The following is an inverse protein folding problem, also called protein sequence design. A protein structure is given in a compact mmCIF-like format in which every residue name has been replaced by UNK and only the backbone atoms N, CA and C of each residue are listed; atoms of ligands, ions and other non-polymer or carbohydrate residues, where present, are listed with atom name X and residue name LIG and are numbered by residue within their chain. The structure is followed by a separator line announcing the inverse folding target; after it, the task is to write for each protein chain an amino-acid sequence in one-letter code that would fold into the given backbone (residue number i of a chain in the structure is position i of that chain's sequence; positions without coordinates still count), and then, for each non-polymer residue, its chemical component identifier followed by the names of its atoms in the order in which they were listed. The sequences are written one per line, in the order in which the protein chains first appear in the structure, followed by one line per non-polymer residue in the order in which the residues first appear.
data_IF_919218815208
#
_entry.id   IF_919218815208
#
_cell.length_a   1.000
_cell.length_b   1.000
_cell.length_c   1.000
_cell.angle_alpha   90.00
_cell.angle_beta   90.00
_cell.angle_gamma   90.00
#
_symmetry.space_group_name_H-M   'P 1'
#
loop_
_entity.id
_entity.type
_entity.pdbx_description
1 polymer ?
#
# COMPACT_ATOMS: atom_id res chain seq x y z
N UNK A 1 27.97 -21.53 -16.81
CA UNK A 1 27.28 -22.37 -15.58
C UNK A 1 26.64 -21.13 -15.15
N UNK A 2 25.79 -19.99 -15.41
CA UNK A 2 25.86 -18.41 -14.87
C UNK A 2 24.71 -18.67 -13.96
N UNK A 3 24.79 -18.32 -12.55
CA UNK A 3 23.37 -18.16 -11.94
C UNK A 3 23.24 -16.79 -12.10
N UNK A 4 22.51 -16.38 -12.57
CA UNK A 4 21.72 -15.06 -12.82
C UNK A 4 20.93 -14.71 -11.69
N UNK A 5 20.69 -14.40 -10.41
CA UNK A 5 20.31 -14.10 -9.80
C UNK A 5 19.61 -13.21 -9.92
N UNK A 6 18.15 -13.29 -10.45
CA UNK A 6 17.26 -12.80 -10.68
C UNK A 6 16.93 -11.37 -9.41
N UNK A 7 17.60 -10.50 -9.23
CA UNK A 7 17.02 -9.41 -8.91
C UNK A 7 16.03 -8.55 -8.98
N UNK A 8 14.80 -9.53 -9.06
CA UNK A 8 13.91 -8.40 -8.69
C UNK A 8 13.39 -7.83 -7.25
N UNK A 9 13.26 -6.53 -7.39
CA UNK A 9 13.33 -5.89 -6.19
C UNK A 9 12.17 -5.36 -6.09
N UNK A 10 11.54 -6.35 -4.66
CA UNK A 10 10.41 -6.05 -3.88
C UNK A 10 10.55 -4.77 -3.87
N UNK A 11 9.05 -4.45 -4.24
CA UNK A 11 8.60 -2.81 -3.78
C UNK A 11 7.88 -3.17 -2.97
N UNK A 12 7.63 -4.08 -2.21
CA UNK A 12 6.90 -4.10 -0.82
C UNK A 12 7.68 -4.00 0.24
N UNK A 13 9.08 -3.46 -0.08
CA UNK A 13 9.34 -3.07 1.22
C UNK A 13 10.85 -1.90 1.37
N UNK A 14 10.99 -0.63 1.39
CA UNK A 14 11.92 0.00 1.87
C UNK A 14 11.19 0.42 3.18
N UNK A 15 11.60 0.70 4.58
CA UNK A 15 11.68 1.79 5.64
C UNK A 15 11.51 2.42 5.17
N UNK A 16 9.78 3.38 5.71
CA UNK A 16 9.85 4.59 5.66
C UNK A 16 10.56 5.92 5.96
N UNK A 17 11.78 5.47 6.68
CA UNK A 17 12.59 6.08 7.35
C UNK A 17 13.61 6.61 6.03
N UNK A 18 13.67 8.04 6.57
CA UNK A 18 14.49 8.78 5.80
C UNK A 18 13.82 9.37 4.28
N UNK A 19 13.55 10.96 3.77
CA UNK A 19 13.20 10.96 3.11
C UNK A 19 14.29 11.24 1.58
N UNK A 20 15.55 10.62 2.02
CA UNK A 20 16.40 11.01 1.00
C UNK A 20 16.48 9.56 0.02
N UNK A 21 15.83 8.52 0.40
CA UNK A 21 15.86 7.30 -0.14
C UNK A 21 14.72 6.97 -1.08
N UNK A 22 13.78 7.86 -0.63
CA UNK A 22 12.17 7.63 -1.39
C UNK A 22 12.14 8.22 -2.88
N UNK A 23 12.97 9.74 -3.11
CA UNK A 23 13.59 10.41 -4.17
C UNK A 23 14.20 9.63 -5.61
N UNK A 24 15.52 8.98 -4.63
CA UNK A 24 16.07 8.35 -5.36
C UNK A 24 15.59 6.92 -5.70
N UNK A 25 14.85 6.67 -5.64
CA UNK A 25 13.96 5.16 -5.45
C UNK A 25 12.91 5.51 -6.88
N UNK A 26 12.29 6.61 -6.94
CA UNK A 26 11.74 6.90 -8.34
C UNK A 26 12.78 7.37 -9.71
N UNK A 27 13.71 7.80 -8.93
CA UNK A 27 14.66 8.22 -10.17
C UNK A 27 15.74 6.44 -10.58
N UNK A 28 15.48 5.72 -9.79
CA UNK A 28 15.76 4.41 -9.83
C UNK A 28 14.93 3.55 -10.72
N UNK A 29 13.95 3.57 -10.69
CA UNK A 29 12.41 3.51 -11.39
C UNK A 29 12.67 4.26 -12.78
N UNK A 30 13.09 5.32 -13.42
CA UNK A 30 13.19 5.61 -14.67
C UNK A 30 14.87 5.41 -15.39
N UNK A 31 15.63 4.54 -14.71
CA UNK A 31 16.92 4.08 -14.53
C UNK A 31 16.61 2.75 -15.35
N UNK A 32 15.67 1.89 -14.43
CA UNK A 32 15.59 1.16 -14.69
C UNK A 32 14.74 0.46 -15.74
N UNK A 33 13.65 1.48 -16.71
CA UNK A 33 13.45 1.64 -17.95
C UNK A 33 14.30 1.58 -19.13
N UNK A 34 15.71 2.27 -18.71
CA UNK A 34 16.59 2.51 -19.84
C UNK A 34 17.82 1.16 -19.68
N UNK A 35 17.17 0.24 -19.08
CA UNK A 35 18.77 -1.09 -18.67
C UNK A 35 17.80 -2.13 -19.20
N UNK A 36 16.10 -2.60 -19.34
CA UNK A 36 15.79 -3.61 -20.21
C UNK A 36 16.20 -3.31 -21.47
N UNK A 37 17.23 -3.45 -21.97
CA UNK A 37 17.86 -3.71 -23.44
C UNK A 37 17.63 -6.04 -22.97
N UNK A 38 16.54 -6.61 -23.19
CA UNK A 38 16.14 -7.86 -23.13
C UNK A 38 16.58 -8.64 -24.90
N UNK A 39 17.27 -9.98 -24.83
CA UNK A 39 18.39 -10.13 -26.10
C UNK A 39 17.35 -10.25 -26.99
N UNK A 40 17.27 -9.79 -28.14
CA UNK A 40 16.12 -10.29 -29.34
C UNK A 40 15.80 -11.39 -30.19
N UNK A 41 15.83 -12.73 -29.69
CA UNK A 41 15.52 -14.23 -30.18
C UNK A 41 14.37 -14.95 -29.66
N UNK A 42 13.85 -14.74 -28.96
CA UNK A 42 12.45 -15.59 -28.81
C UNK A 42 11.30 -14.84 -28.88
N UNK A 43 10.71 -14.32 -29.71
CA UNK A 43 9.42 -14.14 -30.88
C UNK A 43 8.95 -15.12 -30.78
N UNK A 44 7.62 -15.55 -29.66
CA UNK A 44 6.42 -16.53 -30.52
C UNK A 44 5.57 -16.78 -28.90
N UNK A 45 5.10 -16.61 -28.04
CA UNK A 45 3.80 -16.73 -27.64
C UNK A 45 3.06 -15.80 -26.57
N UNK A 46 2.20 -15.66 -26.88
CA UNK A 46 1.28 -14.67 -26.56
C UNK A 46 0.11 -15.34 -25.37
N UNK A 47 0.70 -16.52 -24.87
CA UNK A 47 -0.39 -17.49 -24.02
C UNK A 47 1.03 -18.09 -22.92
N UNK A 48 1.23 -18.51 -22.07
CA UNK A 48 2.03 -19.37 -21.29
C UNK A 48 0.51 -20.28 -20.54
N UNK A 49 0.47 -21.00 -20.76
CA UNK A 49 -0.60 -22.13 -20.51
C UNK A 49 0.08 -22.51 -18.69
N UNK A 50 0.07 -22.28 -18.02
CA UNK A 50 0.16 -22.76 -16.28
C UNK A 50 -1.74 -22.73 -15.84
N UNK A 51 -1.64 -23.77 -15.71
CA UNK A 51 -2.98 -24.19 -14.55
C UNK A 51 -3.57 -22.55 -14.16
N UNK A 52 -5.17 -22.97 -14.76
CA UNK A 52 -6.21 -22.00 -14.54
C UNK A 52 -6.96 -20.51 -14.38
N UNK A 53 -5.36 -19.85 -15.19
CA UNK A 53 -5.47 -18.59 -15.55
C UNK A 53 -4.88 -18.18 -16.86
N UNK A 54 -5.67 -17.94 -18.10
CA UNK A 54 -4.60 -17.32 -18.72
C UNK A 54 -3.97 -16.15 -18.37
N UNK A 55 -2.87 -16.29 -18.10
CA UNK A 55 -2.20 -14.75 -18.09
C UNK A 55 -1.63 -14.15 -19.08
N UNK A 56 -2.23 -12.90 -19.70
CA UNK A 56 -2.06 -12.03 -20.59
C UNK A 56 -1.13 -10.78 -19.92
N UNK A 57 0.09 -10.90 -20.91
CA UNK A 57 1.13 -9.64 -20.15
C UNK A 57 1.39 -8.66 -21.17
N UNK A 58 1.33 -7.76 -21.55
CA UNK A 58 1.10 -6.67 -21.66
C UNK A 58 2.30 -6.26 -22.19
N UNK A 59 3.52 -6.71 -21.16
CA UNK A 59 4.59 -5.86 -21.34
C UNK A 59 5.17 -6.42 -22.57
N UNK A 60 5.14 -8.02 -23.00
CA UNK A 60 5.39 -8.78 -24.70
C UNK A 60 4.47 -8.54 -25.88
N UNK A 61 3.10 -7.54 -25.27
CA UNK A 61 2.36 -7.67 -26.67
C UNK A 61 2.94 -6.58 -27.59
N UNK A 62 2.39 -7.04 -28.85
CA UNK A 62 2.80 -5.50 -30.03
C UNK A 62 2.48 -3.96 -29.43
N UNK A 63 3.04 -3.29 -29.99
CA UNK A 63 1.97 -1.66 -29.58
C UNK A 63 1.28 -1.73 -30.45
N UNK A 64 0.62 -2.44 -31.57
CA UNK A 64 -0.83 -2.14 -31.66
C UNK A 64 -1.46 -2.82 -30.77
N UNK A 65 -1.68 -3.76 -29.78
CA UNK A 65 -2.10 -4.56 -28.65
C UNK A 65 -2.61 -3.43 -27.75
N UNK A 66 -0.91 -2.60 -26.98
CA UNK A 66 -0.79 -1.92 -25.74
C UNK A 66 -1.16 -0.87 -26.37
N UNK A 67 -2.30 -0.66 -27.39
CA UNK A 67 -2.47 0.48 -27.57
C UNK A 67 -4.12 0.32 -27.81
N UNK A 68 -4.32 -0.78 -28.49
CA UNK A 68 -5.96 -1.53 -28.60
C UNK A 68 -6.50 -1.51 -26.83
N UNK A 69 -7.54 -0.24 -27.33
CA UNK A 69 -8.10 -0.02 -25.32
C UNK A 69 -8.94 -0.98 -24.99
N UNK A 70 -9.51 -2.02 -25.67
CA UNK A 70 -10.74 -3.27 -25.29
C UNK A 70 -9.53 -4.04 -25.21
N UNK A 71 -8.75 -4.06 -25.80
CA UNK A 71 -7.70 -5.50 -25.14
C UNK A 71 -7.13 -5.25 -23.82
N UNK A 72 -6.77 -3.64 -23.60
CA UNK A 72 -5.98 -3.57 -22.32
C UNK A 72 -6.60 -3.42 -21.52
N UNK A 73 -8.43 -3.17 -21.42
CA UNK A 73 -8.88 -2.75 -20.41
C UNK A 73 -9.77 -4.53 -19.99
N UNK A 74 -9.45 -5.21 -21.05
CA UNK A 74 -9.49 -6.89 -20.26
C UNK A 74 -7.88 -7.00 -19.65
N UNK A 75 -7.25 -7.33 -20.01
CA UNK A 75 -5.71 -7.25 -19.24
C UNK A 75 -5.74 -6.62 -18.03
N UNK A 76 -5.96 -5.26 -17.86
CA UNK A 76 -5.74 -4.21 -16.36
C UNK A 76 -7.24 -4.95 -15.32
N UNK A 77 -8.21 -5.67 -15.97
CA UNK A 77 -9.53 -5.75 -15.27
C UNK A 77 -8.73 -7.35 -14.66
N UNK A 78 -7.51 -8.31 -15.14
CA UNK A 78 -6.89 -9.26 -14.88
C UNK A 78 -6.12 -9.10 -13.45
N UNK A 79 -5.06 -7.76 -14.16
CA UNK A 79 -3.54 -7.28 -12.92
C UNK A 79 -3.47 -6.02 -13.70
N UNK A 80 -3.79 -5.25 -12.83
CA UNK A 80 -4.16 -3.83 -12.85
C UNK A 80 -2.81 -3.24 -13.12
N UNK A 81 -1.50 -3.89 -12.86
CA UNK A 81 -0.18 -3.53 -13.02
C UNK A 81 0.27 -3.36 -14.18
N UNK A 82 -0.65 -4.22 -15.37
CA UNK A 82 -0.29 -4.29 -16.89
C UNK A 82 -0.27 -2.58 -17.56
N UNK A 83 -0.82 -1.69 -16.61
CA UNK A 83 -1.05 -0.96 -17.39
C UNK A 83 0.09 0.03 -17.05
N UNK A 84 1.06 0.09 -16.58
CA UNK A 84 2.33 0.26 -16.79
C UNK A 84 3.12 -0.26 -17.94
N UNK A 85 2.62 -0.98 -18.69
CA UNK A 85 2.85 -1.50 -20.39
C UNK A 85 2.06 -0.55 -21.56
N UNK A 86 0.85 0.10 -21.16
CA UNK A 86 -0.09 1.15 -21.80
C UNK A 86 0.73 1.92 -22.42
N UNK A 87 -0.19 2.14 -23.79
CA UNK A 87 0.61 3.36 -24.54
C UNK A 87 0.27 4.75 -23.92
N UNK A 88 0.49 5.85 -23.89
CA UNK A 88 0.01 7.33 -22.92
C UNK A 88 -1.22 7.58 -23.30
N UNK A 89 -1.61 7.39 -24.65
CA UNK A 89 -3.05 7.27 -24.96
C UNK A 89 -4.39 6.99 -24.01
N UNK A 90 -3.88 5.27 -23.81
CA UNK A 90 -4.35 4.31 -22.78
C UNK A 90 -3.95 5.01 -21.34
N UNK A 91 -2.97 5.32 -20.78
CA UNK A 91 -2.48 5.88 -19.57
C UNK A 91 -3.49 7.22 -19.33
N UNK A 92 -3.87 7.80 -20.15
CA UNK A 92 -4.89 9.10 -19.77
C UNK A 92 -6.35 8.74 -20.40
N UNK A 93 -6.81 7.25 -20.29
CA UNK A 93 -8.07 6.64 -20.83
C UNK A 93 -8.04 6.52 -18.89
N UNK A 94 -9.63 6.96 -17.96
CA UNK A 94 -10.19 7.46 -17.20
C UNK A 94 -10.82 6.47 -16.68
N UNK A 95 -11.07 5.38 -17.82
CA UNK A 95 -12.23 4.36 -17.31
C UNK A 95 -11.39 3.10 -17.37
N UNK A 96 -10.23 3.12 -18.56
CA UNK A 96 -9.45 1.96 -18.32
C UNK A 96 -8.46 2.06 -16.95
N UNK A 97 -7.75 3.24 -16.46
CA UNK A 97 -7.25 3.39 -15.00
C UNK A 97 -8.23 3.29 -14.44
N UNK A 98 -9.00 3.41 -13.88
CA UNK A 98 -9.90 3.10 -12.78
C UNK A 98 -10.55 1.69 -12.70
N UNK A 99 -10.62 0.81 -13.89
CA UNK A 99 -10.37 -0.24 -13.92
C UNK A 99 -9.42 -1.17 -13.31
N UNK A 100 -8.27 -0.45 -13.90
CA UNK A 100 -7.16 -0.93 -13.39
C UNK A 100 -7.14 -0.64 -11.59
N UNK A 101 -7.04 0.36 -11.47
CA UNK A 101 -7.07 1.04 -9.68
C UNK A 101 -7.87 -0.24 -8.70
N UNK A 102 -9.02 -0.60 -9.36
CA UNK A 102 -10.25 -1.36 -8.71
C UNK A 102 -9.39 -3.05 -8.14
N UNK A 103 -8.37 -3.09 -9.19
CA UNK A 103 -7.57 -4.40 -9.24
C UNK A 103 -6.83 -4.31 -8.86
N UNK A 104 -5.54 -3.44 -8.57
CA UNK A 104 -4.39 -3.14 -8.10
C UNK A 104 -4.25 -1.64 -7.21
N UNK A 105 -3.96 -1.71 -6.35
CA UNK A 105 -3.74 -0.18 -5.24
C UNK A 105 -2.70 0.37 -6.28
N UNK A 106 -1.54 -0.17 -6.72
CA UNK A 106 -0.62 1.13 -7.25
C UNK A 106 -0.92 1.24 -8.66
N UNK A 107 -1.75 1.75 -9.16
CA UNK A 107 -2.14 1.22 -10.73
C UNK A 107 -2.19 2.56 -11.07
N UNK A 108 -2.54 3.74 -10.24
CA UNK A 108 -2.92 5.20 -10.12
C UNK A 108 -1.57 5.98 -10.69
N UNK A 109 0.25 5.31 -9.86
CA UNK A 109 0.96 5.67 -10.30
C UNK A 109 1.70 5.57 -11.76
N UNK A 110 0.87 4.88 -12.71
CA UNK A 110 1.40 4.53 -14.44
C UNK A 110 0.40 5.32 -14.64
N UNK A 111 -0.92 5.94 -14.22
CA UNK A 111 -1.34 6.76 -15.02
C UNK A 111 -0.36 8.24 -15.58
N UNK A 112 -1.47 8.49 -16.38
CA UNK A 112 -0.72 10.14 -16.48
C UNK A 112 -0.70 11.18 -16.11
N UNK A 113 0.46 12.19 -16.12
CA UNK A 113 0.40 13.05 -15.39
C UNK A 113 -0.96 14.01 -15.59
N UNK A 114 -1.77 14.34 -16.62
CA UNK A 114 -2.83 15.33 -16.92
C UNK A 114 -4.13 14.11 -15.63
N UNK A 115 -4.10 12.84 -15.59
CA UNK A 115 -5.56 12.03 -15.03
C UNK A 115 -4.83 12.13 -13.18
N UNK A 116 -3.61 12.15 -12.99
CA UNK A 116 -3.13 12.56 -11.81
C UNK A 116 -3.11 13.56 -11.40
N UNK A 117 -3.75 14.65 -11.75
CA UNK A 117 -3.61 15.81 -11.68
C UNK A 117 -5.08 15.98 -11.96
N UNK A 118 -6.00 15.40 -12.32
CA UNK A 118 -7.68 15.71 -12.40
C UNK A 118 -7.91 15.77 -11.11
N UNK A 119 -8.56 16.25 -9.96
CA UNK A 119 -9.13 16.60 -8.88
C UNK A 119 -10.46 15.54 -9.12
N UNK A 120 -11.10 15.79 -9.65
CA UNK A 120 -12.31 14.86 -9.89
C UNK A 120 -12.13 13.52 -9.78
N UNK A 121 -11.37 13.27 -10.87
CA UNK A 121 -10.85 11.87 -11.27
C UNK A 121 -10.46 11.06 -9.94
N UNK A 122 -9.10 12.12 -9.29
CA UNK A 122 -8.64 11.84 -8.16
C UNK A 122 -9.60 11.19 -7.08
N UNK A 123 -10.28 12.02 -6.77
CA UNK A 123 -11.42 11.66 -5.83
C UNK A 123 -12.09 10.34 -5.70
N UNK A 124 -12.58 10.22 -7.10
CA UNK A 124 -13.11 9.09 -7.72
C UNK A 124 -11.95 7.45 -7.52
N UNK A 125 -10.89 7.51 -7.73
CA UNK A 125 -10.36 6.61 -7.49
C UNK A 125 -9.90 6.13 -6.23
N UNK A 126 -10.14 7.44 -5.39
CA UNK A 126 -9.68 7.40 -4.14
C UNK A 126 -11.30 6.37 -3.05
N UNK A 127 -12.45 6.83 -3.42
CA UNK A 127 -13.73 6.02 -3.23
C UNK A 127 -13.11 4.57 -3.14
N UNK A 128 -12.44 4.02 -4.22
CA UNK A 128 -12.46 2.61 -4.63
C UNK A 128 -10.81 2.06 -3.89
N UNK A 129 -9.73 2.63 -3.58
CA UNK A 129 -8.66 3.04 -3.00
C UNK A 129 -7.79 3.79 -2.39
N UNK A 130 -7.76 4.14 -0.95
CA UNK A 130 -7.22 5.26 -0.36
C UNK A 130 -5.50 5.88 -0.93
N UNK A 131 -4.91 4.47 -0.90
CA UNK A 131 -3.37 4.66 -1.79
C UNK A 131 -3.35 5.24 -2.94
N UNK A 132 -4.48 5.95 -3.62
CA UNK A 132 -4.47 6.99 -4.97
C UNK A 132 -4.22 8.22 -4.09
N UNK A 133 -4.02 8.48 -2.96
CA UNK A 133 -3.73 9.64 -2.79
C UNK A 133 -2.13 10.09 -2.58
N UNK A 134 -1.22 8.98 -2.66
CA UNK A 134 -0.01 9.05 -2.81
C UNK A 134 0.21 9.26 -3.87
N UNK A 135 -0.45 8.51 -5.16
CA UNK A 135 0.06 8.54 -6.52
C UNK A 135 -0.13 9.81 -7.16
N UNK A 136 -1.46 11.21 -6.52
CA UNK A 136 -1.67 11.60 -6.95
C UNK A 136 -0.81 13.08 -7.17
N UNK A 137 -1.21 13.85 -8.42
CA UNK A 137 -0.07 15.02 -8.30
C UNK A 137 0.88 15.90 -7.42
N UNK A 138 1.22 16.34 -7.38
CA UNK A 138 1.99 16.90 -6.02
C UNK A 138 1.87 18.62 -5.71
N UNK A 139 1.05 18.74 -6.56
CA UNK A 139 0.42 20.03 -6.72
C UNK A 139 -0.93 20.06 -5.53
N UNK A 140 -1.80 18.92 -6.49
CA UNK A 140 -3.08 18.83 -5.39
C UNK A 140 -3.03 18.11 -4.10
N UNK A 141 -1.70 17.56 -3.35
CA UNK A 141 -1.25 17.00 -1.89
C UNK A 141 -0.91 18.61 -1.57
N UNK A 142 -0.65 19.56 -1.65
CA UNK A 142 -0.35 20.78 -1.37
C UNK A 142 -2.18 21.77 -1.13
N UNK A 143 -2.98 20.90 -1.66
CA UNK A 143 -4.33 21.83 -1.64
C UNK A 143 -5.01 20.86 -0.57
N UNK A 144 -5.48 21.56 0.77
CA UNK A 144 -5.60 21.08 1.91
C UNK A 144 -7.25 21.25 1.50
N UNK A 145 -7.90 21.66 0.76
CA UNK A 145 -9.38 21.36 0.27
C UNK A 145 -9.27 20.00 -0.12
N UNK A 146 -8.75 19.48 -0.86
CA UNK A 146 -8.64 18.45 -2.03
C UNK A 146 -8.57 17.24 -0.57
N UNK A 147 -7.49 17.84 0.14
CA UNK A 147 -7.33 16.25 1.13
C UNK A 147 -8.21 16.03 2.00
N UNK A 148 -8.87 17.38 2.46
CA UNK A 148 -10.17 16.81 3.28
C UNK A 148 -10.77 16.35 2.76
N UNK A 149 -11.36 16.79 1.56
CA UNK A 149 -12.57 15.79 0.55
C UNK A 149 -11.82 14.61 0.34
N UNK A 150 -10.84 14.04 0.13
CA UNK A 150 -10.34 13.20 0.03
C UNK A 150 -10.62 12.06 1.32
N UNK A 151 -10.29 12.79 2.40
CA UNK A 151 -10.08 12.01 3.71
C UNK A 151 -11.96 11.57 3.62
N UNK A 152 -12.61 12.45 3.53
CA UNK A 152 -14.16 12.23 3.58
C UNK A 152 -14.72 11.42 2.89
N UNK A 153 -14.07 11.42 1.40
CA UNK A 153 -14.22 10.08 0.42
C UNK A 153 -13.76 8.59 1.27
N UNK A 154 -12.65 8.82 1.77
CA UNK A 154 -12.24 7.70 2.38
C UNK A 154 -11.28 7.50 3.50
N UNK A 155 -11.90 7.30 4.60
CA UNK A 155 -10.86 7.66 5.91
C UNK A 155 -9.71 7.10 5.84
N UNK A 156 -9.39 6.05 4.96
CA UNK A 156 -7.48 5.44 5.43
C UNK A 156 -7.12 6.38 4.12
N UNK A 157 -7.69 7.45 3.71
CA UNK A 157 -6.64 8.48 3.06
C UNK A 157 -5.86 8.66 4.16
N UNK A 158 -6.48 9.52 4.86
CA UNK A 158 -5.71 9.84 6.07
C UNK A 158 -3.94 9.57 6.33
N UNK A 159 -4.06 8.29 6.24
CA UNK A 159 -2.23 7.72 6.26
C UNK A 159 -1.57 8.30 5.06
N UNK A 160 -1.95 8.46 4.01
CA UNK A 160 -1.31 8.93 2.61
C UNK A 160 -1.18 10.40 2.58
N UNK A 161 -1.31 11.13 3.54
CA UNK A 161 -1.07 12.63 3.82
C UNK A 161 0.61 12.70 3.79
N UNK A 162 0.76 13.89 3.62
CA UNK A 162 2.48 14.15 3.75
C UNK A 162 2.58 14.06 5.42
N UNK A 163 4.06 13.79 5.56
CA UNK A 163 4.15 13.97 6.71
C UNK A 163 4.42 15.17 7.61
N UNK A 164 4.70 16.35 7.02
CA UNK A 164 4.23 17.44 7.41
C UNK A 164 2.88 17.72 7.63
N UNK A 165 2.43 17.24 7.14
CA UNK A 165 0.48 17.58 7.50
C UNK A 165 0.12 16.20 8.72
N UNK A 166 0.72 15.18 8.53
CA UNK A 166 0.83 14.11 10.10
C UNK A 166 1.55 14.85 11.22
N UNK A 167 2.28 16.18 11.36
CA UNK A 167 3.20 16.32 12.08
C UNK A 167 2.34 17.98 12.65
N UNK A 168 1.30 18.43 11.79
CA UNK A 168 0.65 19.77 11.98
C UNK A 168 -0.86 18.93 12.55
N UNK A 169 -0.46 19.83 14.25
CA UNK A 169 -1.72 19.65 14.92
C UNK A 169 -3.16 20.27 14.55
N UNK A 170 -3.03 21.32 14.27
CA UNK A 170 -4.32 21.82 13.36
C UNK A 170 -4.98 21.06 12.53
N UNK A 171 -3.85 21.01 11.44
CA UNK A 171 -4.65 19.29 10.37
C UNK A 171 -5.15 18.30 11.05
N UNK A 172 -4.17 17.55 11.68
CA UNK A 172 -4.69 16.31 12.44
C UNK A 172 -5.76 16.42 13.08
N UNK A 173 -6.30 17.37 14.10
CA UNK A 173 -7.48 18.11 14.76
C UNK A 173 -8.05 17.72 14.14
N UNK A 174 -8.79 18.66 13.03
CA UNK A 174 -9.59 19.24 11.87
C UNK A 174 -9.94 17.66 11.21
N UNK A 175 -9.26 17.10 10.84
CA UNK A 175 -9.17 15.81 10.12
C UNK A 175 -9.77 14.43 11.29
N UNK A 176 -9.09 14.78 13.02
CA UNK A 176 -9.85 13.89 13.36
C UNK A 176 -11.14 14.57 13.61
N UNK A 177 -11.77 15.72 13.64
CA UNK A 177 -13.27 16.18 14.12
C UNK A 177 -14.50 16.02 12.25
N UNK A 178 -13.06 16.25 11.51
CA UNK A 178 -13.91 15.70 10.18
C UNK A 178 -14.71 14.22 10.11
N UNK A 179 -13.30 13.18 10.50
CA UNK A 179 -13.99 12.27 10.37
C UNK A 179 -14.85 11.70 11.93
N UNK A 180 -15.23 11.95 13.02
CA UNK A 180 -15.79 11.93 14.25
C UNK A 180 -16.51 12.92 14.53
N UNK A 181 -17.67 13.44 14.17
CA UNK A 181 -18.64 14.81 14.18
C UNK A 181 -18.55 14.39 16.28
N UNK A 182 -18.46 13.23 16.75
CA UNK A 182 -18.58 13.36 17.97
C UNK A 182 -17.50 14.27 19.10
N UNK A 183 -16.17 14.52 18.27
CA UNK A 183 -15.27 15.03 19.13
C UNK A 183 -15.20 16.75 18.43
N UNK A 184 -16.22 17.10 18.15
CA UNK A 184 -16.17 18.73 17.38
C UNK A 184 -15.63 19.62 18.81
N UNK A 185 -15.75 19.51 19.82
CA UNK A 185 -15.69 19.87 21.08
C UNK A 185 -14.07 19.82 21.42
N UNK A 186 -13.29 18.97 20.24
CA UNK A 186 -11.76 19.08 20.95
C UNK A 186 -10.96 20.36 20.61
N UNK A 187 -10.30 20.60 22.00
CA UNK A 187 -9.32 21.65 21.50
C UNK A 187 -8.12 21.30 21.35
N UNK A 188 -7.75 19.76 21.56
CA UNK A 188 -6.65 19.47 21.34
C UNK A 188 -6.54 17.60 21.15
N UNK A 189 -5.80 17.24 20.07
CA UNK A 189 -5.65 15.52 20.56
C UNK A 189 -4.89 15.13 21.85
N UNK A 190 -5.04 14.84 22.29
CA UNK A 190 -4.36 13.98 23.69
C UNK A 190 -3.71 12.81 22.87
N UNK A 191 -3.15 12.29 22.70
CA UNK A 191 -2.86 10.99 22.45
C UNK A 191 -2.31 9.80 23.73
N UNK A 192 -2.81 10.65 24.70
CA UNK A 192 -2.26 9.25 25.87
C UNK A 192 -4.04 9.29 26.30
N UNK A 193 -5.43 9.72 25.63
CA UNK A 193 -6.43 9.68 25.92
C UNK A 193 -6.68 8.24 25.54
N UNK A 194 -7.16 7.28 25.81
CA UNK A 194 -7.49 6.18 25.92
C UNK A 194 -9.02 5.86 25.11
N UNK A 195 -9.69 6.91 25.41
CA UNK A 195 -11.38 6.77 24.79
C UNK A 195 -11.47 7.21 23.42
N UNK A 196 -10.67 8.17 23.20
CA UNK A 196 -10.10 9.01 21.71
C UNK A 196 -9.29 7.90 21.02
N UNK A 197 -8.50 7.84 21.73
CA UNK A 197 -7.14 6.75 20.77
C UNK A 197 -8.05 5.16 20.23
N UNK A 198 -8.44 4.63 21.08
CA UNK A 198 -9.65 3.40 21.31
C UNK A 198 -10.72 3.46 19.55
N UNK A 199 -11.35 4.98 19.85
CA UNK A 199 -12.27 5.04 18.98
C UNK A 199 -12.06 5.26 17.30
N UNK A 200 -10.35 5.87 17.35
CA UNK A 200 -9.36 6.15 15.85
C UNK A 200 -8.93 5.19 15.69
N UNK A 201 -8.54 4.38 15.85
CA UNK A 201 -7.77 2.94 15.74
C UNK A 201 -8.63 1.73 15.60
N UNK A 202 -9.82 1.57 15.89
CA UNK A 202 -10.79 1.39 15.29
C UNK A 202 -10.90 0.92 13.79
N UNK A 203 -11.00 2.29 13.20
CA UNK A 203 -11.28 3.04 12.16
C UNK A 203 -9.89 2.95 11.16
N UNK A 204 -8.91 3.88 11.90
CA UNK A 204 -7.64 3.99 11.59
C UNK A 204 -6.04 3.03 11.88
N UNK A 205 -6.23 1.56 12.44
CA UNK A 205 -5.27 1.25 12.53
C UNK A 205 -3.65 1.69 12.56
N UNK A 206 -3.44 2.73 11.72
CA UNK A 206 -2.24 3.18 11.70
C UNK A 206 -2.58 4.95 12.81
N UNK A 207 -3.43 5.08 13.07
CA UNK A 207 -3.46 6.17 14.22
C UNK A 207 -2.74 5.46 15.58
N UNK A 208 -2.62 4.37 15.50
CA UNK A 208 -1.40 4.33 16.91
C UNK A 208 -0.10 4.69 16.71
N UNK A 209 0.49 5.05 15.80
CA UNK A 209 1.43 5.67 15.55
C UNK A 209 1.96 6.95 16.71
N UNK A 210 0.94 7.66 16.90
CA UNK A 210 0.91 8.72 17.54
C UNK A 210 0.12 8.44 18.57
N UNK A 211 -0.08 7.51 19.15
CA UNK A 211 -0.32 7.26 20.72
C UNK A 211 1.01 7.38 21.77
N UNK A 212 0.38 7.47 22.82
CA UNK A 212 1.19 7.59 23.87
C UNK A 212 2.36 5.97 23.96
N UNK A 213 3.33 5.91 24.66
CA UNK A 213 3.87 4.87 25.02
C UNK A 213 3.18 4.05 25.82
N UNK A 214 2.38 4.23 27.04
CA UNK A 214 1.58 3.89 27.70
C UNK A 214 0.20 2.91 26.91
N UNK A 215 -0.01 3.52 25.90
CA UNK A 215 -1.57 3.28 24.94
C UNK A 215 -0.92 2.58 23.85
N UNK A 216 0.53 2.58 23.47
CA UNK A 216 1.06 1.40 22.76
C UNK A 216 1.21 0.33 23.74
N UNK A 217 1.58 0.17 24.61
CA UNK A 217 1.37 -1.03 25.57
C UNK A 217 0.49 -1.49 25.95
N UNK A 218 -0.81 -0.79 26.17
CA UNK A 218 -2.28 -1.22 26.13
C UNK A 218 -2.83 -2.46 24.71
N UNK A 219 -3.17 -3.51 25.55
CA UNK A 219 -3.40 -4.86 24.49
C UNK A 219 -4.86 -4.28 23.95
N UNK A 220 -5.80 -3.99 24.25
CA UNK A 220 -7.34 -3.75 24.05
C UNK A 220 -6.61 -2.68 22.40
N UNK A 221 -6.19 -1.58 22.59
CA UNK A 221 -5.89 -0.47 22.04
C UNK A 221 -5.09 -1.01 20.76
N UNK A 222 -4.24 -1.77 20.75
CA UNK A 222 -3.25 -3.00 20.07
C UNK A 222 -3.69 -3.48 19.32
N UNK A 223 -4.97 -4.36 20.10
CA UNK A 223 -5.64 -5.48 19.36
C UNK A 223 -6.83 -5.04 18.36
N UNK A 224 -7.46 -3.73 18.97
CA UNK A 224 -8.08 -2.86 18.38
C UNK A 224 -7.40 -2.42 16.49
N UNK A 225 -6.68 -1.96 16.96
CA UNK A 225 -5.33 -1.01 15.18
C UNK A 225 -4.81 -2.10 15.11
N UNK A 226 -4.53 -3.25 15.25
CA UNK A 226 -4.23 -4.23 14.34
C UNK A 226 -5.27 -5.51 13.42
N UNK A 227 -6.40 -5.15 14.11
CA UNK A 227 -7.71 -5.78 13.22
C UNK A 227 -8.29 -4.85 12.25
N UNK A 228 -7.64 -3.10 12.23
CA UNK A 228 -8.21 -2.03 11.36
C UNK A 228 -7.08 -2.70 10.41
N UNK A 229 -5.80 -2.58 11.14
CA UNK A 229 -5.00 -1.93 10.18
C UNK A 229 -3.49 -3.02 10.86
N UNK A 230 -3.31 -4.37 10.16
CA UNK A 230 -2.24 -5.39 10.63
C UNK A 230 -0.74 -4.60 10.78
N UNK A 231 -0.67 -3.92 9.68
CA UNK A 231 0.77 -3.32 9.71
C UNK A 231 0.91 -2.06 11.17
N UNK A 232 -0.39 -2.17 11.69
CA UNK A 232 -0.22 -0.98 12.75
C UNK A 232 0.45 -1.75 14.07
N UNK A 233 1.15 -2.84 14.24
CA UNK A 233 1.57 -3.57 14.81
C UNK A 233 3.20 -3.02 15.49
N UNK A 234 3.57 -2.49 14.05
CA UNK A 234 4.67 -1.64 14.31
C UNK A 234 5.00 -0.89 15.15
N UNK A 235 3.84 -0.48 15.54
CA UNK A 235 4.27 0.78 16.32
C UNK A 235 3.56 0.50 17.70
N UNK A 236 3.37 -1.09 18.06
CA UNK A 236 2.85 -1.39 19.23
C UNK A 236 4.41 -1.82 20.14
N UNK A 237 4.37 -1.79 21.48
CA UNK A 237 5.63 -1.99 22.20
C UNK A 237 5.96 -3.85 21.82
N UNK A 238 7.37 -3.84 22.44
CA UNK A 238 7.96 -4.97 22.42
C UNK A 238 7.60 -5.84 22.65
N UNK A 239 6.63 -5.55 23.69
CA UNK A 239 5.79 -6.60 24.37
C UNK A 239 4.97 -7.26 24.08
N UNK A 240 4.22 -6.22 22.98
CA UNK A 240 2.69 -6.53 22.20
C UNK A 240 3.24 -7.02 20.81
N UNK A 241 4.14 -7.11 20.71
CA UNK A 241 4.97 -7.45 19.31
C UNK A 241 5.20 -9.23 19.57
N UNK A 242 5.63 -9.28 20.93
CA UNK A 242 5.56 -10.79 21.20
C UNK A 242 4.21 -11.26 21.78
N UNK A 243 3.19 -10.63 21.64
CA UNK A 243 1.98 -11.65 22.40
C UNK A 243 1.52 -11.92 21.17
N UNK A 244 0.98 -13.39 21.49
CA UNK A 244 0.89 -14.30 20.38
C UNK A 244 -0.32 -14.18 19.77
N UNK A 245 -1.52 -13.56 20.66
CA UNK A 245 -2.81 -13.22 20.07
C UNK A 245 -2.74 -12.41 19.18
N UNK A 246 -2.24 -11.39 19.84
CA UNK A 246 -1.95 -9.96 19.15
C UNK A 246 -1.35 -10.41 17.88
N UNK A 247 0.04 -10.51 17.45
CA UNK A 247 1.17 -11.24 16.22
C UNK A 247 0.03 -11.84 15.49
N UNK A 248 -0.97 -12.94 16.11
CA UNK A 248 -1.87 -13.90 15.07
C UNK A 248 -3.00 -13.01 14.13
N UNK A 249 -3.42 -12.12 15.26
CA UNK A 249 -4.33 -11.28 14.39
C UNK A 249 -3.72 -10.09 13.73
N UNK A 250 -2.71 -9.56 13.86
CA UNK A 250 -2.29 -8.83 12.85
C UNK A 250 -1.87 -9.46 10.90
N UNK A 251 -1.21 -10.81 11.37
CA UNK A 251 -0.76 -11.46 10.39
C UNK A 251 -2.01 -12.38 9.81
N UNK A 252 -2.96 -12.37 10.15
CA UNK A 252 -4.24 -12.89 9.76
C UNK A 252 -5.21 -11.56 9.30
N UNK A 253 -4.61 -10.54 9.52
CA UNK A 253 -5.26 -9.25 8.90
C UNK A 253 -4.24 -8.84 7.74
N UNK A 254 -3.02 -8.95 7.70
CA UNK A 254 -2.13 -8.30 6.61
C UNK A 254 -0.31 -9.50 6.87
N UNK A 255 -0.26 -10.38 6.07
CA UNK A 255 0.59 -11.68 6.00
C UNK A 255 2.14 -10.76 6.10
N UNK A 256 2.55 -9.01 5.40
CA UNK A 256 3.13 -8.71 5.87
C UNK A 256 3.45 -7.67 7.32
N UNK A 257 2.59 -8.19 8.07
CA UNK A 257 2.82 -7.59 9.35
C UNK A 257 3.30 -8.75 10.25
N UNK A 258 3.74 -9.97 9.83
CA UNK A 258 5.25 -10.63 9.98
C UNK A 258 6.14 -10.27 10.12
N UNK A 259 6.96 -9.08 9.43
CA UNK A 259 7.89 -8.53 9.80
C UNK A 259 8.00 -7.33 11.22
N UNK A 260 7.06 -7.12 11.55
CA UNK A 260 7.22 -6.47 12.68
C UNK A 260 6.81 -7.38 14.32
N UNK A 261 6.28 -8.54 13.75
CA UNK A 261 6.58 -9.45 15.12
C UNK A 261 7.61 -9.75 15.09
N UNK A 262 7.49 -10.48 17.21
CA UNK A 262 8.86 -10.98 17.36
C UNK A 262 9.86 -11.33 16.70
N UNK A 263 10.93 -11.82 16.70
CA UNK A 263 11.83 -12.61 16.17
C UNK A 263 11.54 -14.11 16.98
N UNK A 264 10.97 -14.28 17.99
CA UNK A 264 10.74 -15.69 18.68
C UNK A 264 9.18 -16.11 18.05
N UNK A 265 8.55 -15.04 18.16
CA UNK A 265 7.56 -15.71 16.82
C UNK A 265 7.18 -15.60 15.66
N UNK A 266 8.33 -15.43 15.50
CA UNK A 266 8.83 -15.57 13.70
C UNK A 266 9.25 -17.13 13.30
N UNK A 267 9.95 -17.55 14.50
CA UNK A 267 9.91 -19.50 14.91
C UNK A 267 8.57 -19.96 14.80
N UNK A 268 7.83 -19.43 14.68
CA UNK A 268 6.18 -20.12 15.45
C UNK A 268 5.40 -20.15 13.77
N UNK A 269 5.59 -22.06 13.73
CA UNK A 269 5.29 -22.60 12.44
C UNK A 269 3.57 -22.21 12.27
N UNK A 270 2.71 -21.71 13.28
CA UNK A 270 1.45 -21.33 12.71
C UNK A 270 1.45 -19.87 12.47
N UNK A 271 1.79 -19.20 13.06
CA UNK A 271 2.42 -17.62 12.65
C UNK A 271 2.74 -17.60 11.48
N UNK A 272 3.45 -18.33 11.17
CA UNK A 272 4.45 -17.70 9.75
C UNK A 272 3.48 -19.03 8.78
N UNK A 273 2.57 -19.60 9.16
CA UNK A 273 1.94 -20.07 7.79
C UNK A 273 0.98 -19.41 7.29
N UNK A 274 -0.05 -18.73 8.50
CA UNK A 274 -1.00 -17.89 8.59
C UNK A 274 -0.62 -16.44 7.58
N UNK A 275 0.48 -15.80 7.94
CA UNK A 275 1.18 -14.75 7.35
C UNK A 275 1.65 -15.55 5.29
N UNK A 276 1.90 -16.48 5.21
CA UNK A 276 2.19 -16.85 3.95
C UNK A 276 1.06 -17.13 3.41
N UNK A 277 0.28 -17.58 3.78
CA UNK A 277 -0.90 -17.80 3.09
C UNK A 277 -1.59 -16.85 2.78
N UNK A 278 -1.43 -15.73 4.03
CA UNK A 278 -2.23 -14.01 3.20
C UNK A 278 -1.21 -13.48 2.34
N UNK A 279 0.22 -13.34 2.42
CA UNK A 279 1.11 -13.38 1.60
C UNK A 279 2.51 -13.61 1.49
N UNK A 280 2.58 -14.67 0.46
CA UNK A 280 3.77 -15.53 0.00
C UNK A 280 5.15 -14.70 0.31
N UNK A 281 5.38 -13.28 0.50
CA UNK A 281 6.26 -12.98 0.43
C UNK A 281 6.66 -12.82 2.27
N UNK A 282 5.87 -12.81 3.34
CA UNK A 282 5.97 -12.89 3.95
C UNK A 282 7.22 -14.08 4.78
N UNK A 283 7.13 -15.13 3.84
CA UNK A 283 7.84 -15.90 4.22
C UNK A 283 9.74 -15.71 4.31
N UNK A 284 10.16 -14.37 3.78
CA UNK A 284 11.00 -13.59 4.04
C UNK A 284 11.45 -13.24 5.05
N UNK A 285 10.24 -12.77 5.57
CA UNK A 285 10.46 -12.63 7.43
C UNK A 285 10.36 -13.94 8.33
N UNK A 286 10.19 -14.69 8.02
CA UNK A 286 10.27 -15.93 9.07
C UNK A 286 11.46 -16.02 9.76
N UNK A 287 11.57 -16.98 10.34
CA UNK A 287 13.57 -17.82 11.20
C UNK A 287 13.82 -18.45 9.98
N UNK A 288 15.32 -18.64 9.68
CA UNK A 288 16.14 -19.34 8.76
C UNK A 288 15.45 -20.65 9.14
N UNK A 289 15.31 -21.11 10.19
CA UNK A 289 14.47 -22.69 10.30
C UNK A 289 13.41 -22.81 9.40
N UNK A 290 12.62 -21.62 9.84
CA UNK A 290 11.12 -22.11 8.72
C UNK A 290 10.99 -21.54 7.70
N UNK A 291 12.32 -21.23 7.21
CA UNK A 291 12.47 -20.77 5.61
C UNK A 291 13.05 -21.89 4.87
N UNK A 292 13.56 -23.00 5.50
CA UNK A 292 14.54 -24.37 4.74
C UNK A 292 13.42 -25.53 5.16
N UNK A 293 12.22 -25.55 5.91
CA UNK A 293 11.37 -26.45 6.22
C UNK A 293 10.23 -26.48 4.85
#
# INVERSE_FOLDING_TARGET
MNNVRVILMDFSNACLNDHGERVDKIRKLELLKRNFHCNKKERRSICFKSNQKKAFRLEYASKQLQEDREFVLQVVQLNGIELLYASNNILSDKEVVLAAIKNNEDALMYASEEVRNDKKFVLEAIKLNDKCLLYSFHELKKDLEFIFEAIKQNRKALQWVSWDLHRDKEFMLKAIKLLFPEFDNLISIDHANKEIMMKVVQEIGFLLRFASNELKNDRDIVLNAVKSDGVSLQYASHNLQNDREVAQQAVKQNGSALEYVSTQLKGTKDIVLTAVNQNGYALYHASDELKND
#
